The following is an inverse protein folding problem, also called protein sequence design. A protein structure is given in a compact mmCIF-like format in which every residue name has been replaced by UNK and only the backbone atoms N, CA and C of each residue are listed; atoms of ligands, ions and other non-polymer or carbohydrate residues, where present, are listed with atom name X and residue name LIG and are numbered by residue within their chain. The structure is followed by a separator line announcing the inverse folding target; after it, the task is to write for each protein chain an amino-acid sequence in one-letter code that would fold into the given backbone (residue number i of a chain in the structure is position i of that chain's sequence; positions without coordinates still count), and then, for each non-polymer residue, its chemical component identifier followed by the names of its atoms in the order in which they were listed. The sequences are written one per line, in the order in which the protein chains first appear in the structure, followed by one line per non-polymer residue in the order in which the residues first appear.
data_IF_419614113224
#
_entry.id   IF_419614113224
#
_cell.length_a   1.000
_cell.length_b   1.000
_cell.length_c   1.000
_cell.angle_alpha   90.00
_cell.angle_beta   90.00
_cell.angle_gamma   90.00
#
_symmetry.space_group_name_H-M   'P 1'
#
loop_
_entity.id
_entity.type
_entity.pdbx_description
1 polymer ?
#
# COMPACT_ATOMS: atom_id res chain seq x y z
N UNK A 1 16.85 -9.63 13.31
CA UNK A 1 16.01 -9.04 13.45
C UNK A 1 14.44 -9.97 14.30
N UNK A 2 13.39 -9.31 14.43
CA UNK A 2 12.50 -9.92 14.70
C UNK A 2 11.33 -8.91 13.99
N UNK A 3 10.83 -9.20 12.90
CA UNK A 3 9.32 -8.60 12.51
C UNK A 3 8.35 -9.35 12.69
N UNK A 4 7.71 -8.23 12.31
CA UNK A 4 6.23 -8.57 13.22
C UNK A 4 5.31 -9.74 11.97
N UNK A 5 4.66 -9.81 12.38
CA UNK A 5 3.41 -11.04 11.28
C UNK A 5 2.93 -9.14 10.02
N UNK A 6 2.13 -9.50 8.63
CA UNK A 6 2.00 -8.60 8.13
C UNK A 6 3.27 -7.71 7.88
N UNK A 7 4.63 -7.71 8.08
CA UNK A 7 5.73 -7.18 7.62
C UNK A 7 6.10 -7.22 6.07
N UNK A 8 5.88 -6.68 5.38
CA UNK A 8 6.29 -6.85 4.10
C UNK A 8 7.99 -6.77 3.69
N UNK A 9 8.75 -7.67 2.98
CA UNK A 9 9.71 -7.87 3.09
C UNK A 9 10.55 -7.81 1.22
N UNK A 10 11.46 -7.36 1.03
CA UNK A 10 11.78 -7.01 -0.40
C UNK A 10 12.82 -8.36 -0.71
N UNK A 11 13.11 -9.32 -1.35
CA UNK A 11 14.15 -9.98 -1.60
C UNK A 11 15.59 -9.48 -2.08
N UNK A 12 16.53 -10.10 -1.64
CA UNK A 12 17.96 -8.87 -1.95
C UNK A 12 18.56 -10.25 -2.56
N UNK A 13 17.97 -11.48 -3.09
CA UNK A 13 18.96 -12.07 -3.75
C UNK A 13 17.85 -13.28 -4.22
N UNK A 14 17.70 -13.38 -5.79
CA UNK A 14 17.18 -14.84 -6.01
C UNK A 14 16.79 -16.26 -5.44
N UNK A 15 16.15 -16.83 -5.43
CA UNK A 15 15.56 -18.33 -4.52
C UNK A 15 15.14 -19.18 -5.91
N UNK A 16 15.67 -19.44 -6.91
CA UNK A 16 14.79 -20.40 -7.91
C UNK A 16 14.86 -21.69 -7.58
N UNK A 17 15.63 -22.20 -7.08
CA UNK A 17 15.69 -23.63 -6.36
C UNK A 17 15.62 -23.93 -4.94
N UNK A 18 14.03 -23.60 -4.80
CA UNK A 18 13.72 -24.10 -3.19
C UNK A 18 13.85 -25.32 -3.12
N UNK A 19 14.25 -26.02 -1.41
CA UNK A 19 13.84 -26.83 -0.83
C UNK A 19 12.01 -27.66 -0.92
N UNK A 20 11.91 -28.52 -0.47
CA UNK A 20 10.78 -29.06 -0.05
C UNK A 20 10.20 -28.19 1.18
N UNK A 21 9.23 -27.32 0.75
CA UNK A 21 8.21 -26.25 2.00
C UNK A 21 9.19 -25.07 1.62
N UNK A 22 9.97 -24.52 1.11
CA UNK A 22 10.12 -23.29 0.35
C UNK A 22 9.88 -22.46 -0.67
N UNK A 23 9.69 -21.02 -0.87
CA UNK A 23 8.86 -20.76 -1.51
C UNK A 23 9.69 -19.90 -2.43
N UNK A 24 9.78 -19.67 -3.80
CA UNK A 24 10.65 -19.47 -4.77
C UNK A 24 10.37 -17.86 -5.33
N UNK A 25 11.14 -17.24 -5.44
CA UNK A 25 11.54 -15.94 -5.86
C UNK A 25 12.20 -15.21 -6.37
N UNK A 26 11.93 -13.95 -7.20
CA UNK A 26 13.13 -13.42 -7.82
C UNK A 26 13.87 -12.04 -6.82
N UNK A 27 14.98 -11.88 -7.13
CA UNK A 27 15.49 -10.18 -6.78
C UNK A 27 14.59 -8.87 -6.87
N UNK A 28 14.33 -8.44 -5.81
CA UNK A 28 13.03 -7.59 -5.67
C UNK A 28 11.76 -8.23 -5.60
N UNK A 29 11.61 -9.06 -5.36
CA UNK A 29 10.53 -9.78 -5.30
C UNK A 29 9.85 -9.28 -3.80
N UNK A 30 8.40 -9.11 -3.64
CA UNK A 30 7.99 -9.02 -2.37
C UNK A 30 7.01 -9.84 -1.61
N UNK A 31 7.55 -10.14 -0.42
CA UNK A 31 7.13 -11.48 0.30
C UNK A 31 6.58 -10.84 1.28
N UNK A 32 5.16 -11.04 2.42
CA UNK A 32 4.35 -11.21 3.19
C UNK A 32 4.74 -11.98 4.52
N UNK A 33 5.06 -11.47 5.71
CA UNK A 33 5.15 -12.77 6.46
C UNK A 33 4.16 -12.92 7.21
N UNK A 34 4.03 -14.06 7.69
CA UNK A 34 2.70 -14.63 7.91
C UNK A 34 3.54 -14.66 9.48
N UNK A 35 2.03 -14.86 10.25
CA UNK A 35 2.02 -14.91 12.10
C UNK A 35 3.03 -15.92 12.50
N UNK A 36 2.70 -17.31 12.11
CA UNK A 36 3.55 -18.40 12.17
C UNK A 36 3.02 -19.66 12.30
N UNK A 37 4.18 -20.42 11.35
CA UNK A 37 3.72 -22.01 11.28
C UNK A 37 4.81 -22.62 12.25
N UNK A 38 4.55 -23.88 13.09
CA UNK A 38 5.21 -24.45 13.91
C UNK A 38 6.80 -25.00 13.10
N UNK A 39 7.88 -25.17 14.05
CA UNK A 39 9.29 -26.04 13.56
C UNK A 39 9.82 -24.77 12.54
N UNK A 40 10.37 -23.12 13.21
CA UNK A 40 11.35 -22.46 12.51
C UNK A 40 12.41 -22.59 12.89
N UNK A 41 13.30 -22.85 12.14
CA UNK A 41 14.61 -22.39 12.30
C UNK A 41 14.94 -21.19 12.73
N UNK A 42 16.32 -21.04 13.89
CA UNK A 42 16.18 -19.63 13.91
C UNK A 42 16.58 -18.56 12.79
N UNK A 43 16.21 -17.97 12.09
CA UNK A 43 16.22 -16.69 10.96
C UNK A 43 15.70 -16.87 9.43
N UNK A 44 14.85 -18.15 10.09
CA UNK A 44 13.52 -18.56 9.27
C UNK A 44 12.15 -18.01 9.21
N UNK A 45 11.34 -17.48 8.17
CA UNK A 45 10.06 -16.92 8.44
C UNK A 45 9.33 -17.55 7.39
N UNK A 46 7.90 -18.15 7.92
CA UNK A 46 6.85 -18.23 6.89
C UNK A 46 6.37 -17.16 5.97
N UNK A 47 6.72 -16.85 4.69
CA UNK A 47 5.91 -15.94 4.44
C UNK A 47 5.64 -16.59 2.88
N UNK A 48 4.06 -15.55 2.10
CA UNK A 48 3.57 -15.56 1.40
C UNK A 48 4.07 -14.34 0.02
N UNK A 49 4.35 -15.04 -0.98
CA UNK A 49 4.80 -14.45 -2.35
C UNK A 49 4.21 -13.51 -3.22
N UNK A 50 4.16 -12.10 -2.78
CA UNK A 50 3.20 -11.41 -3.04
C UNK A 50 2.13 -11.69 -4.40
N UNK A 51 2.97 -11.63 -5.39
CA UNK A 51 2.93 -11.87 -7.06
C UNK A 51 1.67 -13.19 -7.16
N UNK A 52 2.40 -13.99 -6.77
CA UNK A 52 2.27 -15.72 -7.28
C UNK A 52 1.19 -16.15 -6.05
N UNK A 53 1.40 -15.26 -4.81
CA UNK A 53 0.38 -16.11 -3.78
C UNK A 53 0.91 -17.06 -3.18
N UNK A 54 2.30 -17.92 -3.42
CA UNK A 54 2.77 -18.80 -2.71
C UNK A 54 3.12 -18.90 -1.13
N UNK A 55 2.85 -20.00 -0.26
CA UNK A 55 3.68 -19.51 0.93
C UNK A 55 4.44 -20.36 0.73
N UNK A 56 5.64 -19.94 1.65
CA UNK A 56 6.39 -20.84 2.10
C UNK A 56 7.64 -20.74 3.15
N UNK A 57 8.73 -21.36 3.33
CA UNK A 57 9.99 -21.04 4.48
C UNK A 57 10.81 -19.62 3.25
N UNK A 58 10.96 -18.95 3.86
CA UNK A 58 12.10 -17.87 3.32
C UNK A 58 13.17 -17.89 5.04
N UNK A 59 14.54 -17.49 4.01
CA UNK A 59 15.70 -16.95 5.08
C UNK A 59 15.11 -15.40 5.41
N UNK A 60 15.62 -15.20 6.07
CA UNK A 60 15.13 -13.94 6.96
C UNK A 60 16.32 -13.12 6.60
N UNK A 61 18.06 -14.08 6.27
CA UNK A 61 19.05 -13.64 5.90
C UNK A 61 19.40 -13.01 4.26
N UNK A 62 18.29 -13.24 3.46
CA UNK A 62 17.80 -12.73 2.19
C UNK A 62 17.23 -11.79 1.94
N UNK A 63 16.25 -11.57 3.17
CA UNK A 63 15.29 -10.66 2.73
C UNK A 63 16.31 -9.23 3.39
N UNK A 64 15.42 -8.22 3.21
CA UNK A 64 14.99 -6.74 4.13
C UNK A 64 13.41 -6.33 3.94
N UNK A 65 13.18 -5.36 5.26
CA UNK A 65 12.22 -4.67 5.71
C UNK A 65 11.89 -3.83 4.06
N UNK A 66 10.15 -3.93 3.86
CA UNK A 66 10.26 -3.43 2.66
C UNK A 66 9.49 -1.69 3.38
N UNK A 67 10.70 -0.55 2.70
CA UNK A 67 10.31 0.66 2.83
C UNK A 67 8.89 0.97 1.99
N UNK A 68 8.04 1.88 2.75
CA UNK A 68 7.03 2.26 1.86
C UNK A 68 7.51 3.34 0.72
N UNK A 69 6.97 2.79 -0.75
CA UNK A 69 6.95 3.73 -1.50
C UNK A 69 6.50 5.07 -1.57
N UNK A 70 7.42 5.86 -1.37
CA UNK A 70 6.68 7.39 -1.28
C UNK A 70 6.43 7.65 -2.69
N UNK A 71 6.69 7.41 -3.80
CA UNK A 71 6.74 7.82 -5.31
C UNK A 71 6.63 6.17 -5.96
N UNK A 72 5.38 5.22 -6.27
CA UNK A 72 5.52 4.00 -6.95
C UNK A 72 5.54 4.90 -8.34
N UNK A 73 6.79 4.28 -9.38
CA UNK A 73 6.63 4.54 -10.45
C UNK A 73 5.08 4.56 -11.60
N UNK A 74 4.62 3.40 -11.31
CA UNK A 74 3.10 3.17 -11.13
C UNK A 74 2.06 4.20 -11.13
N UNK A 75 2.62 5.05 -10.02
CA UNK A 75 1.35 6.05 -10.09
C UNK A 75 1.33 6.46 -10.99
N UNK A 76 1.98 6.86 -11.87
CA UNK A 76 1.63 7.49 -13.16
C UNK A 76 1.04 7.49 -13.74
N UNK A 77 0.97 6.18 -14.08
CA UNK A 77 -0.30 5.46 -14.67
C UNK A 77 -1.49 5.14 -14.35
N UNK A 78 -1.95 5.48 -13.13
CA UNK A 78 -3.38 5.52 -12.26
C UNK A 78 -4.19 6.67 -12.48
N UNK A 79 -5.35 6.54 -13.16
CA UNK A 79 -6.26 7.54 -13.77
C UNK A 79 -6.25 8.16 -12.44
N UNK A 80 -6.81 7.60 -11.36
CA UNK A 80 -7.05 8.55 -9.62
C UNK A 80 -6.03 9.30 -9.55
N UNK A 81 -4.55 9.58 -9.88
CA UNK A 81 -2.61 9.69 -9.31
C UNK A 81 -3.30 11.28 -10.60
N UNK A 82 -3.35 12.37 -9.87
CA UNK A 82 -3.26 13.76 -10.49
C UNK A 82 -1.66 14.73 -10.01
N UNK A 83 -0.84 13.74 -9.57
CA UNK A 83 0.37 14.78 -9.10
C UNK A 83 0.00 15.76 -8.50
N UNK A 84 1.07 17.02 -8.59
CA UNK A 84 0.97 18.46 -8.36
C UNK A 84 -0.47 19.10 -8.48
N UNK A 85 -1.54 18.74 -8.23
CA UNK A 85 -2.80 19.59 -8.61
C UNK A 85 -3.04 20.60 -7.22
N UNK A 86 -3.53 22.14 -7.64
CA UNK A 86 -4.14 22.62 -6.41
C UNK A 86 -5.65 21.98 -5.80
N UNK A 87 -6.20 22.30 -4.63
CA UNK A 87 -7.76 21.83 -3.67
C UNK A 87 -8.44 22.43 -4.69
N UNK A 88 -8.82 23.68 -5.27
CA UNK A 88 -9.80 23.85 -6.09
C UNK A 88 -9.11 23.55 -7.60
N UNK A 89 -8.50 22.82 -8.32
CA UNK A 89 -8.44 21.98 -9.58
C UNK A 89 -8.70 20.48 -8.92
N UNK A 90 -8.49 20.24 -8.29
CA UNK A 90 -9.32 18.58 -7.43
C UNK A 90 -10.57 18.63 -7.57
N UNK A 91 -11.16 19.81 -6.77
CA UNK A 91 -12.73 20.37 -6.96
C UNK A 91 -13.24 20.25 -7.80
N UNK A 92 -12.81 20.95 -9.06
CA UNK A 92 -13.39 21.34 -10.30
C UNK A 92 -12.95 19.65 -11.37
N UNK A 93 -12.06 18.90 -11.12
CA UNK A 93 -12.07 17.63 -11.68
C UNK A 93 -12.97 16.65 -11.14
N UNK A 94 -13.54 17.02 -10.05
CA UNK A 94 -14.63 16.51 -8.96
C UNK A 94 -15.97 16.41 -9.86
N UNK A 95 -16.12 17.01 -11.15
CA UNK A 95 -17.35 17.11 -11.03
C UNK A 95 -17.87 16.91 -12.35
N UNK A 96 -19.00 16.10 -12.85
CA UNK A 96 -20.23 16.53 -11.95
C UNK A 96 -19.84 15.92 -10.17
N UNK A 97 -20.60 16.42 -9.84
CA UNK A 97 -20.54 16.23 -8.34
C UNK A 97 -21.25 14.42 -8.20
N UNK A 98 -20.38 13.06 -8.01
CA UNK A 98 -20.84 11.84 -7.71
C UNK A 98 -20.54 11.47 -6.54
N UNK A 99 -21.15 10.68 -5.80
CA UNK A 99 -21.07 10.06 -4.67
C UNK A 99 -19.32 8.89 -4.61
N UNK A 100 -18.43 8.86 -4.26
CA UNK A 100 -17.23 7.95 -4.05
C UNK A 100 -16.29 8.59 -5.44
N UNK A 101 -16.36 9.46 -6.10
CA UNK A 101 -15.72 10.29 -7.21
C UNK A 101 -14.74 10.64 -6.14
N UNK A 102 -13.41 10.59 -6.58
CA UNK A 102 -11.82 10.47 -5.41
C UNK A 102 -10.82 11.18 -6.52
N UNK A 103 -9.61 11.44 -6.26
CA UNK A 103 -8.66 11.89 -7.28
C UNK A 103 -7.25 11.86 -5.21
N UNK A 104 -6.43 11.24 -6.15
CA UNK A 104 -5.46 11.86 -5.06
C UNK A 104 -3.85 12.65 -5.97
N UNK A 105 -3.49 13.80 -5.21
CA UNK A 105 -2.86 14.53 -5.54
C UNK A 105 -1.91 14.96 -4.60
N UNK A 106 -0.58 15.49 -4.92
CA UNK A 106 0.49 15.61 -3.65
C UNK A 106 0.35 17.17 -3.17
N UNK A 107 0.48 16.84 -1.99
CA UNK A 107 0.55 18.20 -1.09
C UNK A 107 1.50 19.15 -1.31
N UNK A 108 0.77 19.99 -1.95
CA UNK A 108 1.14 22.03 -1.64
C UNK A 108 1.80 22.05 -0.33
N UNK A 109 1.05 22.19 0.65
CA UNK A 109 1.59 23.12 1.77
C UNK A 109 2.47 21.78 2.41
N UNK A 110 2.15 20.11 2.17
CA UNK A 110 3.52 19.79 3.20
C UNK A 110 4.01 18.81 1.61
N UNK A 111 4.91 19.39 1.62
CA UNK A 111 5.74 18.70 0.75
C UNK A 111 6.56 17.44 0.68
N UNK A 112 6.28 15.98 0.23
CA UNK A 112 6.02 14.55 0.35
C UNK A 112 5.00 13.90 0.85
N UNK A 113 3.87 14.56 1.46
CA UNK A 113 2.48 14.16 1.97
C UNK A 113 1.86 14.28 0.48
N UNK A 114 0.46 13.40 0.50
CA UNK A 114 -0.23 13.21 -0.22
C UNK A 114 -1.74 13.50 -0.01
N UNK A 115 -2.89 14.16 -0.73
CA UNK A 115 -3.97 14.27 -0.37
C UNK A 115 -5.22 13.29 -1.17
N UNK A 116 -5.83 12.78 -0.68
CA UNK A 116 -7.03 11.84 -1.19
C UNK A 116 -8.14 12.88 -1.00
N UNK A 117 -8.41 13.49 -2.11
CA UNK A 117 -9.73 13.76 -2.57
C UNK A 117 -10.88 13.61 -3.12
N UNK A 118 -11.98 13.29 -2.08
CA UNK A 118 -13.59 12.18 -2.13
C UNK A 118 -14.56 13.60 -2.48
N UNK A 119 -15.69 13.13 -3.58
CA UNK A 119 -16.82 13.90 -3.29
C UNK A 119 -17.79 12.72 -2.77
N UNK A 120 -18.87 13.54 -1.75
CA UNK A 120 -19.46 13.27 -1.06
C UNK A 120 -21.08 14.00 -0.86
N UNK A 121 -21.97 13.81 -1.03
CA UNK A 121 -22.86 15.18 -1.06
C UNK A 121 -22.72 16.13 -1.17
N UNK A 122 -22.11 15.82 -2.51
CA UNK A 122 -21.71 17.41 -3.08
C UNK A 122 -20.57 18.10 -2.39
N UNK A 123 -19.99 17.54 -1.99
CA UNK A 123 -18.83 18.28 -1.34
C UNK A 123 -17.42 17.60 -1.28
N UNK A 124 -16.92 17.97 -1.48
CA UNK A 124 -15.18 17.46 -2.02
C UNK A 124 -14.25 17.55 -0.50
N UNK A 125 -14.26 16.48 -0.12
CA UNK A 125 -13.23 16.20 1.37
C UNK A 125 -12.09 16.15 1.08
N UNK A 126 -10.85 16.86 1.97
CA UNK A 126 -9.39 16.80 1.61
C UNK A 126 -8.92 15.64 2.66
N UNK A 127 -8.43 14.70 2.62
CA UNK A 127 -7.87 13.79 3.48
C UNK A 127 -6.17 13.89 3.57
N UNK A 128 -5.58 14.37 4.80
CA UNK A 128 -3.40 14.40 4.40
C UNK A 128 -3.56 12.83 4.28
N UNK A 129 -2.39 12.06 3.49
CA UNK A 129 -2.19 11.06 3.78
C UNK A 129 -0.54 11.51 3.82
N UNK A 130 -0.40 10.92 5.35
CA UNK A 130 0.96 11.15 5.93
C UNK A 130 2.10 10.06 5.48
N UNK A 131 3.00 10.42 5.20
CA UNK A 131 4.70 9.26 5.05
C UNK A 131 5.05 9.83 6.33
N UNK A 132 5.30 8.58 7.03
CA UNK A 132 5.91 8.44 8.71
C UNK A 132 6.42 7.02 9.06
N UNK A 133 7.60 6.99 9.45
CA UNK A 133 8.42 6.34 10.22
C UNK A 133 8.21 4.74 8.44
N UNK A 134 8.73 4.94 7.48
CA UNK A 134 8.41 4.57 6.45
C UNK A 134 7.24 3.56 6.00
N UNK A 135 6.46 4.31 6.18
CA UNK A 135 4.23 4.01 6.11
C UNK A 135 3.60 5.29 5.85
N UNK A 136 2.67 4.76 5.03
CA UNK A 136 1.50 5.79 4.72
C UNK A 136 0.32 5.57 5.47
N UNK A 137 -0.38 6.58 6.03
CA UNK A 137 -1.37 6.49 6.75
C UNK A 137 -2.72 8.07 6.20
N UNK A 138 -3.67 7.49 6.97
CA UNK A 138 -4.59 8.93 6.89
C UNK A 138 -5.12 9.43 8.01
N UNK A 139 -5.06 8.08 9.07
CA UNK A 139 -5.52 8.45 10.52
C UNK A 139 -4.72 8.04 11.60
N UNK A 140 -3.41 7.16 11.55
CA UNK A 140 -2.13 7.20 12.44
C UNK A 140 -2.58 5.72 12.93
N UNK A 141 -3.55 4.85 12.22
CA UNK A 141 -4.41 3.57 13.01
C UNK A 141 -4.22 2.60 11.78
N UNK A 142 -4.34 2.63 10.49
CA UNK A 142 -4.05 2.24 9.47
C UNK A 142 -2.83 2.30 8.82
N UNK A 143 -2.00 1.19 8.50
CA UNK A 143 -0.73 1.94 7.59
C UNK A 143 -0.07 1.14 6.32
N UNK A 144 0.62 1.72 5.28
CA UNK A 144 0.35 1.31 4.45
C UNK A 144 2.05 1.33 3.34
N UNK A 145 2.33 0.26 2.95
CA UNK A 145 3.61 -0.32 2.26
C UNK A 145 3.74 1.23 0.97
N UNK A 146 2.49 1.54 -0.28
CA UNK A 146 1.95 2.14 -1.30
C UNK A 146 0.86 2.98 -1.59
N UNK A 147 0.62 3.24 -1.97
CA UNK A 147 -0.76 4.23 -2.30
C UNK A 147 -1.94 3.30 -2.77
N UNK A 148 -0.95 2.66 -3.70
CA UNK A 148 -2.22 1.39 -4.63
C UNK A 148 -2.73 0.79 -3.83
N UNK A 149 -2.05 -0.06 -2.31
CA UNK A 149 -2.16 -0.83 -1.48
C UNK A 149 -3.52 0.06 -0.41
N UNK A 150 -3.15 1.19 -0.58
CA UNK A 150 -4.32 2.27 0.22
C UNK A 150 -5.43 2.44 -0.15
N UNK A 151 -5.56 2.63 -1.63
CA UNK A 151 -6.78 2.95 -2.52
C UNK A 151 -7.70 2.14 -2.53
N UNK A 152 -7.00 0.88 -2.69
CA UNK A 152 -7.73 -0.67 -3.00
C UNK A 152 -8.17 -0.66 -1.51
N UNK A 153 -7.99 -0.93 -0.41
CA UNK A 153 -8.05 -1.35 1.10
C UNK A 153 -9.10 -0.57 1.21
N UNK A 154 -9.15 0.79 1.08
CA UNK A 154 -10.21 1.95 0.75
C UNK A 154 -11.61 1.70 0.19
N UNK A 155 -11.18 1.07 -1.27
CA UNK A 155 -12.68 1.53 -2.15
C UNK A 155 -13.41 -0.38 -1.70
N UNK A 156 -12.47 -1.28 -0.84
CA UNK A 156 -13.10 -2.31 -0.48
C UNK A 156 -14.02 -2.49 0.82
N UNK A 157 -13.92 -1.38 1.44
CA UNK A 157 -14.44 -1.01 3.09
C UNK A 157 -15.92 -0.25 3.40
N UNK A 158 -16.52 -1.39 3.02
CA UNK A 158 -18.18 -0.81 3.51
C UNK A 158 -18.67 -0.62 4.70
N UNK A 159 -18.94 0.50 4.19
CA UNK A 159 -20.19 1.34 5.93
C UNK A 159 -19.97 0.78 6.91
N UNK A 160 -19.73 1.58 7.76
CA UNK A 160 -19.78 1.41 9.39
C UNK A 160 -19.09 3.08 10.34
N UNK A 161 -18.31 3.26 9.88
CA UNK A 161 -17.82 4.17 10.72
C UNK A 161 -16.81 5.50 9.92
N UNK A 162 -17.17 6.09 9.60
CA UNK A 162 -16.34 7.58 8.86
C UNK A 162 -15.29 6.92 7.76
N UNK A 163 -15.45 5.98 7.01
CA UNK A 163 -14.57 5.19 5.91
C UNK A 163 -15.25 5.74 4.53
N UNK A 164 -14.03 6.38 4.21
CA UNK A 164 -13.86 7.01 2.78
C UNK A 164 -14.52 6.18 1.87
N UNK A 165 -15.57 6.20 1.20
CA UNK A 165 -15.53 5.67 -0.01
C UNK A 165 -15.53 5.98 -1.16
N UNK A 166 -14.69 5.29 -1.83
CA UNK A 166 -14.00 5.54 -2.99
C UNK A 166 -14.69 4.12 -4.32
N UNK A 167 -14.95 5.05 -5.42
CA UNK A 167 -15.43 4.76 -6.13
C UNK A 167 -14.00 4.69 -7.37
N UNK A 168 -13.67 3.30 -7.31
CA UNK A 168 -12.05 3.06 -8.23
C UNK A 168 -13.11 2.35 -9.43
N UNK A 169 -13.52 3.88 -10.21
CA UNK A 169 -13.95 3.09 -12.05
C UNK A 169 -12.79 2.83 -12.53
N UNK A 170 -12.94 1.43 -12.41
CA UNK A 170 -12.42 0.67 -13.61
C UNK A 170 -12.04 1.28 -15.28
#
# INVERSE_FOLDING_TARGET
MNWMAGTQCVAKKQHCTPKAGEVAYHKGDVLTRLTKVCFQRKGEYRARHNTTGEEGLVSGSNLREREALRIDPKLSLMPWFHGKISGPQAVGKLKPAEDGLFLVRESVRHPGDFVLCVCFSEKVFHYRVIFRDNKLSIDSKQFFYNLIDMIEVRAAANLSTINIYINVKV
#
